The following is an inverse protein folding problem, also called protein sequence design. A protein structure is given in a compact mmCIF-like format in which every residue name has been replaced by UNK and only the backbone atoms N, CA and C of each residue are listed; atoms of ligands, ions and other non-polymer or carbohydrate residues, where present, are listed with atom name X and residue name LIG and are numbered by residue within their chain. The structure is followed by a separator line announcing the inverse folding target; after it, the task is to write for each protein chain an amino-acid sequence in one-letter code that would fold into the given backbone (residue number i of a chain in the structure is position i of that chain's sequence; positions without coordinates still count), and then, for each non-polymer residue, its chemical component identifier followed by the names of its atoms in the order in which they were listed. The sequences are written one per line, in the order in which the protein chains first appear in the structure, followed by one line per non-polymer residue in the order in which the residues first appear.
data_IF_731914233394
#
_entry.id   IF_731914233394
#
_cell.length_a   1.000
_cell.length_b   1.000
_cell.length_c   1.000
_cell.angle_alpha   90.00
_cell.angle_beta   90.00
_cell.angle_gamma   90.00
#
_symmetry.space_group_name_H-M   'P 1'
#
loop_
_entity.id
_entity.type
_entity.pdbx_description
1 polymer ?
#
# COMPACT_ATOMS: atom_id res chain seq x y z
N UNK A 1 11.78 -33.47 -17.97
CA UNK A 1 11.90 -32.58 -19.39
C UNK A 1 12.21 -31.40 -18.58
N UNK A 2 12.34 -30.34 -19.59
CA UNK A 2 13.10 -28.90 -18.99
C UNK A 2 12.08 -28.01 -18.30
N UNK A 3 11.32 -27.63 -17.47
CA UNK A 3 10.64 -26.38 -17.14
C UNK A 3 10.13 -25.52 -18.39
N UNK A 4 9.45 -25.02 -19.37
CA UNK A 4 9.24 -24.22 -19.77
C UNK A 4 8.76 -22.62 -18.84
N UNK A 5 9.23 -21.64 -19.97
CA UNK A 5 8.41 -20.29 -19.24
C UNK A 5 7.72 -19.54 -20.56
N UNK A 6 6.43 -18.78 -20.17
CA UNK A 6 5.87 -18.04 -21.24
C UNK A 6 4.90 -17.68 -20.70
N UNK A 7 4.30 -16.71 -21.39
CA UNK A 7 2.98 -16.06 -21.36
C UNK A 7 1.79 -17.16 -20.79
N UNK A 8 0.89 -16.92 -19.81
CA UNK A 8 -0.09 -17.89 -19.76
C UNK A 8 -1.03 -18.11 -20.73
N UNK A 9 -1.36 -18.89 -21.43
CA UNK A 9 -2.97 -19.26 -22.29
C UNK A 9 -4.45 -19.15 -21.59
N UNK A 10 -5.17 -18.73 -22.13
CA UNK A 10 -6.62 -18.35 -21.07
C UNK A 10 -7.11 -19.61 -20.61
N UNK A 11 -7.08 -20.74 -21.14
CA UNK A 11 -7.00 -22.26 -20.74
C UNK A 11 -6.26 -22.45 -19.73
N UNK A 12 -5.32 -22.11 -19.42
CA UNK A 12 -4.55 -22.17 -18.43
C UNK A 12 -4.78 -21.48 -16.81
N UNK A 13 -6.01 -20.67 -16.80
CA UNK A 13 -6.13 -19.57 -15.42
C UNK A 13 -7.02 -20.98 -14.33
N UNK A 14 -7.49 -22.09 -15.30
CA UNK A 14 -7.99 -23.09 -13.94
C UNK A 14 -6.40 -23.47 -13.20
N UNK A 15 -5.67 -23.87 -14.18
CA UNK A 15 -3.88 -24.32 -13.36
C UNK A 15 -3.77 -23.22 -12.09
N UNK A 16 -3.61 -22.25 -12.63
CA UNK A 16 -3.23 -20.88 -11.83
C UNK A 16 -4.47 -20.71 -10.38
N UNK A 17 -5.43 -21.15 -10.18
CA UNK A 17 -5.92 -20.80 -9.28
C UNK A 17 -5.96 -21.71 -8.59
N UNK A 18 -5.71 -23.29 -9.28
CA UNK A 18 -5.32 -24.64 -8.19
C UNK A 18 -4.20 -24.47 -7.81
N UNK A 19 -3.40 -23.42 -7.68
CA UNK A 19 -1.72 -23.12 -7.45
C UNK A 19 -2.21 -22.05 -6.60
N UNK A 20 -3.04 -21.20 -6.59
CA UNK A 20 -3.65 -19.85 -5.76
C UNK A 20 -4.01 -21.00 -4.11
N UNK A 21 -5.12 -22.03 -4.53
CA UNK A 21 -5.48 -22.42 -3.71
C UNK A 21 -5.14 -23.78 -2.53
N UNK A 22 -3.84 -24.04 -2.99
CA UNK A 22 -2.99 -24.85 -2.89
C UNK A 22 -1.83 -23.65 -1.64
N UNK A 23 -2.04 -22.32 -2.06
CA UNK A 23 -1.78 -21.40 -1.36
C UNK A 23 -1.97 -21.05 0.14
N UNK A 24 -3.36 -20.51 -0.18
CA UNK A 24 -4.41 -19.78 0.79
C UNK A 24 -5.33 -20.47 0.89
N UNK A 25 -5.65 -21.87 0.14
CA UNK A 25 -7.35 -22.55 0.71
C UNK A 25 -8.18 -21.74 -0.48
N UNK A 26 -9.13 -23.01 -0.60
CA UNK A 26 -10.00 -22.70 -1.49
C UNK A 26 -11.17 -21.64 -1.33
N UNK A 27 -10.91 -20.97 0.27
CA UNK A 27 -12.10 -20.25 0.46
C UNK A 27 -11.02 -18.78 -0.13
N UNK A 28 -10.18 -18.44 -0.63
CA UNK A 28 -9.54 -17.72 -1.00
C UNK A 28 -9.93 -17.36 -2.76
N UNK A 29 -10.91 -18.50 -3.40
CA UNK A 29 -10.48 -18.44 -4.69
C UNK A 29 -11.23 -16.98 -5.40
N UNK A 30 -12.52 -17.07 -4.81
CA UNK A 30 -13.67 -16.11 -4.25
C UNK A 30 -12.75 -14.47 -4.86
N UNK A 31 -12.17 -14.63 -3.48
CA UNK A 31 -11.26 -12.93 -3.44
C UNK A 31 -10.30 -12.94 -4.59
N UNK A 32 -9.46 -13.70 -5.10
CA UNK A 32 -8.29 -13.48 -5.85
C UNK A 32 -9.17 -13.28 -7.35
N UNK A 33 -10.51 -14.20 -7.68
CA UNK A 33 -11.38 -13.75 -8.93
C UNK A 33 -11.90 -12.36 -8.73
N UNK A 34 -12.30 -12.15 -8.11
CA UNK A 34 -12.83 -10.49 -7.80
C UNK A 34 -11.75 -9.70 -8.33
N UNK A 35 -10.24 -9.67 -7.61
CA UNK A 35 -9.31 -8.75 -7.74
C UNK A 35 -8.70 -9.48 -8.98
N UNK A 36 -8.66 -10.43 -9.52
CA UNK A 36 -8.08 -10.70 -10.82
C UNK A 36 -8.77 -10.00 -12.16
N UNK A 37 -10.05 -10.03 -12.68
CA UNK A 37 -11.01 -9.06 -12.43
C UNK A 37 -10.88 -7.72 -12.70
N UNK A 38 -10.57 -7.07 -11.74
CA UNK A 38 -10.27 -5.99 -11.21
C UNK A 38 -8.83 -4.97 -11.58
N UNK A 39 -7.66 -6.23 -11.11
CA UNK A 39 -6.46 -5.01 -11.53
C UNK A 39 -5.78 -5.45 -12.75
N UNK A 40 -6.38 -6.88 -13.05
CA UNK A 40 -6.17 -7.39 -14.52
C UNK A 40 -6.81 -7.03 -15.75
N UNK A 41 -8.13 -6.52 -15.50
CA UNK A 41 -8.69 -6.49 -16.30
C UNK A 41 -9.18 -5.03 -16.61
N UNK A 42 -9.87 -4.71 -15.92
CA UNK A 42 -10.06 -3.34 -15.66
C UNK A 42 -9.54 -2.13 -15.51
N UNK A 43 -8.04 -2.16 -14.69
CA UNK A 43 -7.56 -1.09 -14.81
C UNK A 43 -6.67 -0.64 -15.99
N UNK A 44 -7.50 0.93 -15.40
CA UNK A 44 -7.13 2.03 -16.54
C UNK A 44 -5.92 1.83 -17.26
N UNK A 45 -5.07 1.41 -16.75
CA UNK A 45 -3.43 1.47 -17.20
C UNK A 45 -3.14 0.31 -18.71
N UNK A 46 -3.81 -0.58 -18.40
CA UNK A 46 -4.00 -1.78 -19.13
C UNK A 46 -4.51 -1.30 -21.02
N UNK A 47 -4.97 -0.08 -20.64
CA UNK A 47 -4.84 0.69 -22.27
C UNK A 47 -3.58 1.39 -22.99
N UNK A 48 -2.69 1.39 -22.32
CA UNK A 48 -1.56 1.62 -22.72
C UNK A 48 -0.32 0.15 -22.73
N UNK A 49 -0.37 -1.07 -21.52
CA UNK A 49 -0.02 -1.97 -21.69
C UNK A 49 -0.62 -2.92 -20.62
N UNK A 50 -1.04 -4.05 -21.80
CA UNK A 50 -1.53 -4.89 -20.94
C UNK A 50 -1.07 -5.74 -19.75
N UNK A 51 -1.76 -6.32 -18.98
CA UNK A 51 -1.32 -7.16 -18.06
C UNK A 51 -0.71 -8.51 -18.26
N UNK A 52 -0.16 -8.93 -17.53
CA UNK A 52 0.67 -9.96 -17.77
C UNK A 52 0.50 -10.95 -16.86
N UNK A 53 0.70 -12.43 -17.26
CA UNK A 53 0.65 -13.35 -16.37
C UNK A 53 1.91 -14.30 -17.15
N UNK A 54 3.00 -14.95 -16.48
CA UNK A 54 3.92 -16.11 -16.78
C UNK A 54 3.82 -17.69 -16.27
N UNK A 55 3.62 -18.09 -16.95
CA UNK A 55 3.76 -19.43 -16.62
C UNK A 55 5.46 -20.19 -16.57
N UNK A 56 5.30 -21.52 -15.42
CA UNK A 56 6.34 -22.73 -15.55
C UNK A 56 5.72 -23.38 -15.69
N UNK A 57 5.87 -24.26 -17.20
CA UNK A 57 5.21 -25.30 -17.65
C UNK A 57 6.21 -26.21 -17.78
N UNK A 58 5.86 -27.63 -16.90
CA UNK A 58 6.27 -29.46 -17.64
C UNK A 58 5.59 -29.94 -17.79
N UNK A 59 5.23 -30.45 -19.12
CA UNK A 59 4.76 -31.27 -19.75
C UNK A 59 2.96 -31.03 -19.52
N UNK A 60 2.41 -29.98 -20.17
CA UNK A 60 1.34 -29.10 -20.24
C UNK A 60 1.16 -28.43 -18.52
N UNK A 61 1.82 -29.41 -17.64
CA UNK A 61 0.81 -28.98 -15.90
C UNK A 61 1.67 -27.52 -15.86
N UNK A 62 0.98 -26.96 -15.51
CA UNK A 62 1.41 -25.17 -14.54
C UNK A 62 1.99 -25.97 -13.09
N UNK A 63 3.45 -25.30 -13.05
CA UNK A 63 3.84 -25.22 -12.09
C UNK A 63 4.18 -24.21 -10.73
N UNK A 64 4.30 -23.07 -11.55
CA UNK A 64 4.29 -22.33 -10.89
C UNK A 64 3.91 -20.31 -11.66
N UNK A 65 3.40 -19.47 -10.93
CA UNK A 65 3.66 -18.46 -12.16
C UNK A 65 3.67 -17.09 -11.08
N UNK A 66 3.91 -15.82 -12.22
CA UNK A 66 4.12 -14.65 -11.50
C UNK A 66 3.21 -13.74 -12.15
N UNK A 67 2.44 -13.04 -11.77
CA UNK A 67 1.51 -11.90 -12.64
C UNK A 67 2.08 -10.28 -12.24
N UNK A 68 1.78 -9.28 -13.08
CA UNK A 68 2.19 -8.37 -13.21
C UNK A 68 0.98 -7.58 -14.03
N UNK A 69 0.63 -6.32 -13.16
CA UNK A 69 -0.42 -5.67 -13.58
C UNK A 69 0.27 -4.11 -13.94
N UNK A 70 -0.17 -3.33 -15.14
CA UNK A 70 0.69 -1.95 -15.16
C UNK A 70 0.05 -0.70 -14.45
N UNK A 71 1.10 -0.13 -14.50
CA UNK A 71 0.89 1.28 -13.78
C UNK A 71 1.29 2.16 -13.89
N UNK A 72 0.86 3.69 -14.60
CA UNK A 72 1.37 5.23 -14.68
C UNK A 72 2.32 5.29 -13.55
N UNK A 73 3.28 5.71 -13.41
CA UNK A 73 4.14 6.21 -12.64
C UNK A 73 5.03 7.17 -13.31
N UNK A 74 4.95 8.66 -12.41
CA UNK A 74 5.43 10.10 -13.29
C UNK A 74 7.19 10.03 -12.62
N UNK A 75 7.92 10.38 -12.90
CA UNK A 75 9.17 10.42 -12.58
C UNK A 75 9.54 11.57 -13.26
N UNK A 76 9.82 12.75 -12.74
CA UNK A 76 10.11 14.11 -13.08
C UNK A 76 9.39 14.58 -13.88
N UNK A 77 9.80 15.01 -14.88
CA UNK A 77 8.26 15.06 -16.21
C UNK A 77 8.15 14.06 -17.19
N UNK A 78 8.86 12.76 -16.94
CA UNK A 78 8.64 11.39 -17.35
C UNK A 78 6.85 10.48 -17.34
N UNK A 79 6.32 10.84 -17.74
CA UNK A 79 5.46 9.62 -17.39
C UNK A 79 5.81 8.36 -17.94
N UNK A 80 5.78 7.40 -17.08
CA UNK A 80 5.98 5.78 -17.83
C UNK A 80 4.69 4.75 -17.39
N UNK A 81 4.62 4.05 -18.39
CA UNK A 81 3.86 2.99 -17.45
C UNK A 81 4.72 1.41 -17.78
N UNK A 82 4.91 1.36 -15.91
CA UNK A 82 5.68 0.24 -15.39
C UNK A 82 4.72 -0.89 -15.41
N UNK A 83 5.22 -2.34 -15.27
CA UNK A 83 5.29 -3.54 -14.80
C UNK A 83 4.58 -3.43 -12.87
N UNK A 84 3.85 -4.04 -12.46
CA UNK A 84 4.32 -4.19 -11.13
C UNK A 84 4.08 -5.53 -10.80
N UNK A 85 4.94 -6.30 -10.46
CA UNK A 85 4.37 -7.70 -10.40
C UNK A 85 3.43 -7.92 -8.84
N UNK A 86 3.06 -8.82 -8.92
CA UNK A 86 2.55 -9.81 -7.89
C UNK A 86 2.21 -10.96 -7.81
N UNK A 87 1.42 -11.64 -6.83
CA UNK A 87 1.19 -13.09 -6.29
C UNK A 87 2.81 -13.93 -7.43
N UNK A 88 3.94 -13.88 -6.91
CA UNK A 88 4.85 -14.76 -7.50
C UNK A 88 4.26 -16.06 -6.83
N UNK A 89 4.02 -17.51 -7.17
CA UNK A 89 3.59 -18.61 -6.74
C UNK A 89 4.40 -19.58 -7.54
N UNK A 90 4.65 -20.65 -6.40
CA UNK A 90 5.27 -21.93 -7.14
C UNK A 90 4.63 -22.94 -6.23
N UNK A 91 4.24 -24.03 -6.82
CA UNK A 91 3.42 -25.73 -6.37
C UNK A 91 4.70 -26.05 -5.20
N UNK A 92 3.85 -26.46 -4.23
CA UNK A 92 4.92 -26.75 -3.41
C UNK A 92 6.12 -28.13 -3.75
N UNK A 93 4.67 -28.39 -4.97
CA UNK A 93 5.81 -29.99 -5.23
C UNK A 93 6.68 -29.79 -6.99
N UNK A 94 6.72 -28.30 -6.95
CA UNK A 94 7.97 -27.91 -7.69
C UNK A 94 9.09 -26.76 -7.10
N UNK A 95 9.00 -27.14 -5.99
CA UNK A 95 9.31 -25.92 -4.80
C UNK A 95 11.40 -25.92 -5.36
N UNK A 96 12.48 -25.32 -4.67
CA UNK A 96 13.73 -25.97 -5.00
C UNK A 96 14.25 -26.16 -6.62
N UNK A 97 13.53 -25.93 -7.47
CA UNK A 97 13.72 -25.92 -9.07
C UNK A 97 14.19 -25.01 -9.57
N UNK A 98 14.63 -23.92 -8.74
CA UNK A 98 15.05 -22.03 -9.39
C UNK A 98 13.43 -21.86 -10.11
N UNK A 99 12.87 -22.75 -9.84
CA UNK A 99 11.57 -21.57 -11.03
C UNK A 99 10.94 -20.40 -10.79
N UNK A 100 10.73 -20.14 -9.02
CA UNK A 100 10.42 -18.58 -8.95
C UNK A 100 11.76 -17.63 -9.07
N UNK A 101 12.87 -17.98 -9.32
CA UNK A 101 13.61 -16.88 -9.81
C UNK A 101 13.44 -17.40 -11.81
N UNK A 102 13.26 -18.14 -12.82
CA UNK A 102 13.00 -17.64 -13.52
C UNK A 102 11.79 -17.43 -14.22
N UNK A 103 10.82 -17.12 -13.33
CA UNK A 103 9.77 -16.21 -13.90
C UNK A 103 9.92 -15.02 -12.99
N UNK A 104 10.59 -14.57 -12.34
CA UNK A 104 11.09 -13.41 -11.89
C UNK A 104 11.98 -12.56 -13.36
N UNK A 105 13.02 -13.60 -13.62
CA UNK A 105 13.71 -13.30 -14.80
C UNK A 105 13.30 -12.90 -16.32
N UNK A 106 11.80 -13.86 -16.35
CA UNK A 106 10.61 -13.61 -17.08
C UNK A 106 10.11 -12.23 -17.17
N UNK A 107 9.32 -11.65 -15.79
CA UNK A 107 8.80 -10.35 -15.41
C UNK A 107 10.13 -9.00 -15.77
N UNK A 108 11.62 -9.47 -15.27
CA UNK A 108 12.45 -8.59 -15.63
C UNK A 108 12.57 -7.81 -16.88
N UNK A 109 12.68 -9.01 -17.89
CA UNK A 109 12.48 -8.41 -19.39
C UNK A 109 12.30 -8.10 -19.89
N UNK A 110 10.48 -8.60 -19.76
CA UNK A 110 9.28 -7.54 -19.83
C UNK A 110 9.18 -5.94 -19.23
N UNK A 111 9.20 -6.08 -17.83
CA UNK A 111 9.56 -4.89 -17.47
C UNK A 111 10.02 -3.78 -18.08
N UNK A 112 11.52 -4.03 -19.17
CA UNK A 112 12.05 -3.21 -19.88
C UNK A 112 12.90 -2.66 -18.84
N UNK A 113 12.78 -1.01 -19.16
CA UNK A 113 13.87 0.15 -18.36
C UNK A 113 13.41 -0.30 -16.93
N UNK A 114 12.75 -0.30 -16.21
CA UNK A 114 12.13 0.05 -14.70
C UNK A 114 11.63 -1.55 -14.82
N UNK A 115 11.95 -2.45 -13.43
CA UNK A 115 11.63 -3.31 -12.71
C UNK A 115 11.32 -3.03 -11.47
N UNK A 116 10.09 -3.00 -11.08
CA UNK A 116 9.34 -2.61 -9.40
C UNK A 116 9.28 -3.87 -8.68
N UNK A 117 9.78 -3.85 -7.21
CA UNK A 117 9.01 -4.26 -6.68
C UNK A 117 8.34 -3.79 -4.93
N UNK A 118 6.94 -3.47 -4.93
CA UNK A 118 6.84 -2.66 -3.62
C UNK A 118 6.54 -3.50 -2.52
N UNK A 119 6.14 -4.66 -2.44
CA UNK A 119 5.68 -5.21 -1.46
C UNK A 119 6.49 -7.01 -1.22
N UNK A 120 6.74 -7.61 -1.14
CA UNK A 120 7.43 -8.92 -1.13
C UNK A 120 8.11 -9.50 0.44
N UNK A 121 7.88 -11.13 0.32
CA UNK A 121 8.30 -12.00 1.28
C UNK A 121 9.76 -11.81 1.70
N UNK A 122 10.41 -11.95 2.93
CA UNK A 122 11.59 -11.85 3.14
C UNK A 122 12.20 -13.04 2.12
N UNK A 123 11.63 -13.86 1.51
CA UNK A 123 12.25 -14.85 0.78
C UNK A 123 12.28 -14.24 -0.72
N UNK A 124 11.26 -13.28 -1.44
CA UNK A 124 11.66 -12.51 -2.50
C UNK A 124 12.30 -11.58 -2.49
N UNK A 125 12.52 -10.73 -1.06
CA UNK A 125 13.73 -10.56 -0.88
C UNK A 125 15.15 -10.35 -1.58
N UNK A 126 15.35 -11.97 -0.61
CA UNK A 126 17.21 -12.45 -1.29
C UNK A 126 16.72 -12.93 -2.62
N UNK A 127 15.63 -13.11 -3.17
CA UNK A 127 15.99 -13.27 -4.72
C UNK A 127 16.34 -11.64 -5.81
N UNK A 128 15.42 -10.82 -5.17
CA UNK A 128 15.61 -9.58 -5.90
C UNK A 128 17.02 -8.89 -5.53
N UNK A 129 17.30 -9.31 -4.59
CA UNK A 129 18.79 -8.61 -4.07
C UNK A 129 20.05 -9.78 -5.03
N UNK A 130 19.74 -10.99 -5.35
CA UNK A 130 20.13 -11.86 -6.22
C UNK A 130 20.00 -11.21 -7.61
N UNK A 131 19.18 -10.53 -8.20
CA UNK A 131 18.46 -10.20 -9.63
C UNK A 131 19.08 -9.03 -9.78
N UNK A 132 19.99 -7.92 -9.13
CA UNK A 132 20.20 -6.88 -8.74
C UNK A 132 19.39 -6.04 -8.44
N UNK A 133 18.06 -6.11 -7.94
CA UNK A 133 17.68 -4.81 -7.21
C UNK A 133 18.55 -4.63 -6.20
N UNK A 134 18.23 -3.02 -6.25
CA UNK A 134 18.68 -2.28 -5.07
C UNK A 134 16.92 -1.77 -4.34
N UNK A 135 17.30 -1.47 -2.82
CA UNK A 135 16.80 -1.31 -1.55
C UNK A 135 16.58 0.53 -2.26
N UNK A 136 16.16 0.74 -2.40
CA UNK A 136 15.42 2.25 -2.21
C UNK A 136 15.29 2.84 -0.60
N UNK A 137 14.36 2.16 -0.61
CA UNK A 137 13.73 2.95 1.01
C UNK A 137 13.04 1.89 1.75
N UNK A 138 12.69 1.72 2.99
CA UNK A 138 11.99 1.11 3.36
C UNK A 138 10.74 2.20 3.99
N UNK A 139 9.61 1.88 3.43
CA UNK A 139 8.66 2.82 3.64
C UNK A 139 8.07 2.87 5.22
N UNK A 140 8.59 3.74 5.92
CA UNK A 140 7.64 3.38 7.36
C UNK A 140 6.18 3.64 7.14
N UNK A 141 5.67 3.13 8.69
CA UNK A 141 4.57 2.89 9.13
C UNK A 141 4.28 3.44 10.16
N UNK A 142 3.65 4.45 10.03
CA UNK A 142 2.77 5.55 11.48
C UNK A 142 1.67 4.86 11.75
N UNK A 143 1.61 5.31 13.25
CA UNK A 143 0.64 4.55 13.94
C UNK A 143 -0.19 6.01 14.83
N UNK A 144 -1.37 5.81 15.06
CA UNK A 144 -1.65 6.68 16.08
C UNK A 144 -2.94 5.64 16.69
N UNK A 145 -2.31 5.54 17.98
CA UNK A 145 -3.63 4.94 19.09
C UNK A 145 -4.48 5.99 19.48
N UNK A 146 -5.74 5.36 19.37
CA UNK A 146 -7.11 6.12 19.55
C UNK A 146 -7.56 5.82 21.14
N UNK A 147 -7.50 4.41 21.01
CA UNK A 147 -7.95 3.67 22.37
C UNK A 147 -6.89 2.76 22.82
N UNK A 148 -6.29 3.41 24.02
CA UNK A 148 -4.93 2.99 24.53
C UNK A 148 -4.92 1.61 25.15
N UNK A 149 -6.28 1.60 26.08
CA UNK A 149 -6.58 0.18 26.44
C UNK A 149 -6.15 -0.57 25.85
N UNK A 150 -6.69 -0.88 24.83
CA UNK A 150 -6.83 -1.86 23.73
C UNK A 150 -5.48 -2.59 23.09
N UNK A 151 -4.83 -1.44 22.83
CA UNK A 151 -3.55 -1.12 21.65
C UNK A 151 -2.66 -1.71 23.02
N UNK A 152 -2.83 -0.80 23.75
CA UNK A 152 -1.35 -1.28 24.95
C UNK A 152 -2.24 -2.93 24.97
N UNK A 153 -2.72 -3.48 25.67
CA UNK A 153 -3.35 -4.73 25.83
C UNK A 153 -3.21 -5.77 24.87
N UNK A 154 -2.86 -5.42 23.40
CA UNK A 154 -2.87 -6.47 22.22
C UNK A 154 -1.49 -6.42 22.14
N UNK A 155 -0.80 -4.98 22.41
CA UNK A 155 0.91 -4.74 22.18
C UNK A 155 1.40 -6.06 23.70
N UNK A 156 1.21 -5.52 24.19
CA UNK A 156 1.94 -6.38 25.82
C UNK A 156 1.36 -7.97 25.52
N UNK A 157 0.53 -8.40 24.88
CA UNK A 157 0.27 -9.77 24.89
C UNK A 157 1.59 -10.66 23.23
N UNK A 158 1.74 -9.53 22.82
CA UNK A 158 2.87 -10.33 21.42
C UNK A 158 3.86 -9.93 22.14
N UNK A 159 4.46 -8.48 22.30
CA UNK A 159 5.59 -8.80 23.24
C UNK A 159 5.96 -9.53 24.51
N UNK A 160 5.12 -9.76 25.25
CA UNK A 160 5.40 -10.35 26.27
C UNK A 160 4.94 -12.12 25.99
N UNK A 161 4.79 -12.57 24.80
CA UNK A 161 4.16 -13.91 24.40
C UNK A 161 5.84 -14.57 24.56
N UNK A 162 7.14 -13.96 24.89
CA UNK A 162 7.99 -15.12 25.09
C UNK A 162 8.64 -15.24 26.36
N UNK A 163 8.89 -15.99 27.06
CA UNK A 163 8.60 -16.85 28.63
C UNK A 163 9.71 -16.13 29.38
N UNK A 164 10.02 -15.33 29.64
CA UNK A 164 10.87 -14.62 30.53
C UNK A 164 9.59 -14.41 32.16
N UNK A 165 10.16 -14.24 33.57
CA UNK A 165 9.66 -14.42 34.31
C UNK A 165 9.25 -13.05 34.33
N UNK A 166 10.30 -11.66 34.30
CA UNK A 166 10.06 -10.55 34.34
C UNK A 166 8.45 -10.01 32.92
N UNK A 167 8.46 -10.77 31.85
CA UNK A 167 7.21 -10.80 31.18
C UNK A 167 5.93 -11.50 32.02
N UNK A 168 5.48 -12.11 32.83
CA UNK A 168 4.73 -12.60 33.61
C UNK A 168 4.93 -11.53 34.79
N UNK A 169 5.30 -10.68 35.61
CA UNK A 169 5.20 -9.53 36.03
C UNK A 169 3.97 -8.25 35.42
N UNK A 170 5.03 -7.95 34.00
CA UNK A 170 4.35 -6.79 33.06
C UNK A 170 3.40 -7.59 32.77
N UNK A 171 2.84 -8.70 32.47
CA UNK A 171 1.72 -8.88 32.19
C UNK A 171 0.51 -9.03 33.21
N UNK A 172 1.16 -9.14 34.83
CA UNK A 172 -0.27 -8.41 35.42
C UNK A 172 -0.30 -7.09 35.65
N UNK A 173 1.10 -6.29 35.33
CA UNK A 173 0.73 -4.67 35.09
C UNK A 173 -0.10 -4.00 34.19
N UNK A 174 -0.06 -4.85 33.47
CA UNK A 174 -1.11 -4.37 31.95
C UNK A 174 -2.94 -3.88 32.05
N UNK A 175 -3.44 -3.87 33.50
CA UNK A 175 -4.58 -3.51 33.44
C UNK A 175 -4.59 -2.31 33.84
N UNK A 176 -3.41 -1.83 35.22
CA UNK A 176 -3.51 -0.78 35.27
C UNK A 176 -2.58 0.28 34.43
N UNK A 177 -1.48 0.27 33.35
CA UNK A 177 -0.84 0.84 32.77
C UNK A 177 -1.60 0.69 31.64
N UNK A 178 -2.57 0.06 31.15
CA UNK A 178 -3.67 -0.01 30.23
C UNK A 178 -4.70 1.32 30.70
N UNK A 179 -5.32 1.41 31.70
CA UNK A 179 -5.90 2.47 32.10
C UNK A 179 -5.15 4.19 32.62
N UNK A 180 -3.83 3.95 32.80
CA UNK A 180 -2.87 5.37 32.74
C UNK A 180 -3.00 5.60 30.99
N UNK A 181 -2.47 4.85 30.07
CA UNK A 181 -2.03 4.78 28.78
C UNK A 181 -3.23 5.38 28.26
N UNK A 182 -4.75 4.96 28.50
CA UNK A 182 -6.13 5.43 28.26
C UNK A 182 -5.76 7.07 28.62
N UNK A 183 -6.05 7.28 29.74
CA UNK A 183 -5.56 8.89 29.87
C UNK A 183 -4.59 10.00 29.62
N UNK A 184 -3.67 9.31 29.53
CA UNK A 184 -2.70 10.11 28.31
C UNK A 184 -3.04 10.01 27.21
N UNK A 185 -3.93 8.69 26.12
CA UNK A 185 -3.93 8.82 24.79
C UNK A 185 -4.87 10.04 24.98
N UNK A 186 -5.65 9.95 25.16
CA UNK A 186 -7.33 10.91 25.44
C UNK A 186 -6.84 12.20 25.28
N UNK A 187 -5.44 12.27 26.63
CA UNK A 187 -5.41 14.07 26.75
C UNK A 187 -4.70 14.27 25.57
N UNK A 188 -3.66 13.52 25.03
CA UNK A 188 -2.82 13.92 24.17
C UNK A 188 -3.41 13.72 22.70
N UNK A 189 -4.47 13.44 22.49
CA UNK A 189 -5.71 13.44 21.05
C UNK A 189 -6.22 14.70 21.44
N UNK A 190 -6.94 14.75 22.64
CA UNK A 190 -7.20 16.54 22.97
C UNK A 190 -6.82 17.47 22.84
N UNK A 191 -5.40 17.63 22.82
CA UNK A 191 -4.15 18.53 22.89
C UNK A 191 -4.03 18.70 21.40
N UNK A 192 -3.34 17.48 20.89
CA UNK A 192 -2.71 17.41 19.91
C UNK A 192 -4.18 16.78 18.44
N UNK A 193 -5.50 17.17 18.46
CA UNK A 193 -6.22 16.93 17.75
C UNK A 193 -5.95 18.13 16.82
N UNK A 194 -6.02 17.15 14.76
CA UNK A 194 -6.01 18.33 14.06
C UNK A 194 -7.18 19.30 13.92
N UNK A 195 -6.77 20.37 13.51
CA UNK A 195 -7.86 21.25 13.70
C UNK A 195 -7.98 22.13 11.91
N UNK A 196 -9.28 22.23 11.76
CA UNK A 196 -9.67 23.11 10.62
C UNK A 196 -9.14 24.38 11.08
N UNK A 197 -7.64 24.47 9.63
CA UNK A 197 -7.47 26.06 9.65
C UNK A 197 -7.52 26.44 8.32
N UNK A 198 -8.16 27.44 7.82
CA UNK A 198 -8.70 27.99 6.82
C UNK A 198 -10.08 27.98 6.08
N UNK A 199 -9.88 28.08 4.99
CA UNK A 199 -11.61 28.10 4.15
C UNK A 199 -11.10 26.81 3.73
N UNK A 200 -11.00 25.78 3.35
CA UNK A 200 -11.39 24.18 3.32
C UNK A 200 -12.71 23.75 3.59
N UNK A 201 -13.50 23.40 2.41
CA UNK A 201 -14.73 23.07 2.43
C UNK A 201 -14.47 20.82 2.86
N UNK A 202 -14.72 19.98 3.84
CA UNK A 202 -14.53 19.12 3.40
C UNK A 202 -15.79 17.92 3.31
N UNK A 203 -15.92 17.24 1.72
CA UNK A 203 -16.97 16.72 1.04
C UNK A 203 -16.47 15.72 1.40
N UNK A 204 -17.41 14.52 1.66
CA UNK A 204 -17.37 13.09 2.10
C UNK A 204 -17.99 12.34 0.96
N UNK A 205 -17.15 11.35 0.18
CA UNK A 205 -17.40 10.34 -0.57
C UNK A 205 -17.75 11.03 -1.87
N UNK A 206 -16.92 12.40 -2.37
CA UNK A 206 -16.74 12.93 -3.43
C UNK A 206 -17.55 12.45 -4.75
N UNK A 207 -17.85 12.48 -6.03
CA UNK A 207 -17.32 11.64 -7.43
C UNK A 207 -16.00 12.64 -7.37
N UNK A 208 -14.90 11.50 -8.07
CA UNK A 208 -14.00 12.35 -8.91
C UNK A 208 -14.40 12.51 -10.17
N UNK A 209 -14.22 13.80 -10.19
CA UNK A 209 -14.81 15.06 -10.96
C UNK A 209 -13.10 14.97 -11.98
N UNK A 210 -13.30 16.32 -12.92
CA UNK A 210 -11.77 16.81 -13.90
C UNK A 210 -11.47 17.71 -12.49
N UNK A 211 -12.36 17.80 -11.87
CA UNK A 211 -11.18 19.25 -10.29
C UNK A 211 -10.09 18.46 -9.93
N UNK A 212 -10.47 16.85 -10.16
CA UNK A 212 -8.95 15.85 -9.48
C UNK A 212 -7.75 15.76 -10.52
N UNK A 213 -8.59 15.93 -11.62
CA UNK A 213 -7.32 15.71 -12.66
C UNK A 213 -6.64 17.30 -12.51
N UNK A 214 -7.13 18.00 -12.19
CA UNK A 214 -6.83 19.20 -12.17
C UNK A 214 -5.61 19.15 -10.95
N UNK A 215 -5.84 19.05 -9.69
CA UNK A 215 -5.08 18.69 -8.37
C UNK A 215 -3.96 17.67 -8.85
N UNK A 216 -4.38 16.76 -9.67
CA UNK A 216 -3.42 15.66 -10.13
C UNK A 216 -2.10 16.36 -10.82
N UNK A 217 -2.54 17.36 -12.01
CA UNK A 217 -1.59 17.99 -12.57
C UNK A 217 -0.96 19.31 -11.76
N UNK A 218 -1.56 19.41 -11.14
CA UNK A 218 -0.67 21.17 -10.18
C UNK A 218 0.20 19.88 -8.70
N UNK A 219 -0.61 18.97 -8.52
CA UNK A 219 0.27 18.74 -7.34
C UNK A 219 1.69 17.58 -7.71
N UNK A 220 0.94 17.07 -8.80
CA UNK A 220 2.07 16.12 -9.30
C UNK A 220 3.43 16.97 -9.59
N UNK A 221 3.55 18.18 -10.04
CA UNK A 221 4.77 18.97 -10.42
C UNK A 221 5.70 18.81 -9.24
N UNK A 222 4.93 19.03 -7.69
CA UNK A 222 5.59 19.53 -6.58
C UNK A 222 6.75 17.78 -6.38
N UNK A 223 5.98 16.61 -6.68
CA UNK A 223 6.51 15.69 -6.59
C UNK A 223 7.53 14.56 -7.36
N UNK A 224 8.41 14.71 -7.68
CA UNK A 224 9.20 14.20 -8.70
C UNK A 224 9.42 12.78 -8.45
N UNK A 225 8.76 11.55 -7.81
CA UNK A 225 8.24 10.19 -8.22
C UNK A 225 6.90 10.31 -7.45
N UNK A 226 5.89 9.74 -8.49
CA UNK A 226 4.64 9.34 -7.33
C UNK A 226 3.56 8.38 -8.96
N UNK A 227 2.74 7.71 -8.16
CA UNK A 227 2.26 6.96 -9.55
C UNK A 227 0.81 7.70 -9.37
N UNK A 228 0.04 7.48 -10.65
CA UNK A 228 -0.96 8.24 -11.61
C UNK A 228 -2.31 8.37 -10.22
N UNK A 229 -2.54 9.53 -9.83
CA UNK A 229 -4.15 9.92 -9.11
C UNK A 229 -4.50 10.56 -9.76
N UNK A 230 -4.90 10.63 -11.31
CA UNK A 230 -6.09 11.36 -11.71
C UNK A 230 -7.47 10.83 -11.10
N UNK A 231 -8.37 11.46 -11.97
CA UNK A 231 -9.95 11.05 -11.78
C UNK A 231 -10.53 9.67 -11.73
N UNK A 232 -9.49 9.10 -13.26
CA UNK A 232 -9.82 7.67 -13.55
C UNK A 232 -9.06 6.87 -12.35
N UNK A 233 -7.66 7.32 -12.64
CA UNK A 233 -7.40 5.92 -11.46
C UNK A 233 -8.01 6.38 -9.93
N UNK A 234 -8.16 7.12 -9.35
CA UNK A 234 -9.07 7.39 -8.30
C UNK A 234 -10.38 6.71 -8.19
N UNK A 235 -11.08 6.68 -9.48
CA UNK A 235 -12.61 6.43 -9.15
C UNK A 235 -12.21 4.60 -9.66
N UNK A 236 -10.96 3.92 -10.26
CA UNK A 236 -10.95 2.60 -10.42
C UNK A 236 -10.63 1.95 -8.99
N UNK A 237 -9.63 3.07 -8.95
CA UNK A 237 -8.92 2.25 -7.04
C UNK A 237 -9.71 2.13 -6.00
N UNK A 238 -10.49 3.29 -6.06
CA UNK A 238 -11.33 3.26 -4.73
C UNK A 238 -12.72 3.04 -4.63
N UNK A 239 -13.37 3.27 -5.91
CA UNK A 239 -14.65 3.11 -5.65
C UNK A 239 -14.98 1.89 -6.68
N UNK A 240 -14.28 1.54 -7.91
CA UNK A 240 -14.39 -0.13 -8.43
C UNK A 240 -13.72 -1.29 -7.68
N UNK A 241 -12.95 -0.97 -6.87
CA UNK A 241 -12.71 -1.83 -5.86
C UNK A 241 -13.85 -2.32 -5.05
N UNK A 242 -13.94 -3.96 -5.38
CA UNK A 242 -14.79 -5.29 -5.37
C UNK A 242 -14.32 -6.11 -4.10
N UNK A 243 -12.83 -5.13 -3.21
CA UNK A 243 -12.64 -5.83 -2.15
C UNK A 243 -12.64 -4.88 -1.01
N UNK A 244 -12.75 -3.96 -0.91
CA UNK A 244 -12.21 -3.14 0.14
C UNK A 244 -13.14 -2.04 -0.04
N UNK A 245 -14.40 -1.57 0.99
CA UNK A 245 -14.85 -0.35 0.58
C UNK A 245 -14.35 0.92 1.41
N UNK A 246 -13.71 1.94 0.57
CA UNK A 246 -13.12 3.16 1.22
C UNK A 246 -14.10 4.38 1.42
N UNK A 247 -13.60 5.26 2.43
CA UNK A 247 -14.42 6.39 2.40
C UNK A 247 -13.32 7.56 2.10
N UNK A 248 -13.80 8.27 0.94
CA UNK A 248 -13.19 9.51 0.47
C UNK A 248 -13.74 10.74 1.24
N UNK A 249 -12.37 11.30 1.83
CA UNK A 249 -12.90 12.85 2.50
C UNK A 249 -11.76 14.05 1.40
N UNK A 250 -12.19 15.23 0.68
CA UNK A 250 -12.10 15.52 0.09
C UNK A 250 -11.73 17.20 -0.14
N UNK A 251 -10.81 18.08 0.08
CA UNK A 251 -11.08 19.20 1.11
C UNK A 251 -10.70 20.28 -0.59
N UNK A 252 -12.14 20.74 -0.53
CA UNK A 252 -12.19 21.80 -1.62
C UNK A 252 -12.31 23.11 -1.11
N UNK A 253 -11.68 24.51 -1.98
CA UNK A 253 -11.66 25.50 -1.31
C UNK A 253 -12.56 26.24 -1.95
N UNK A 254 -12.81 27.64 -2.20
CA UNK A 254 -13.54 28.53 -2.26
C UNK A 254 -14.44 28.46 -3.31
N UNK A 255 -13.79 27.86 -4.88
CA UNK A 255 -13.66 27.91 -5.86
C UNK A 255 -14.74 26.28 -6.18
N UNK A 256 -14.32 25.49 -5.02
CA UNK A 256 -15.10 24.43 -5.70
C UNK A 256 -13.98 23.04 -5.52
N UNK A 257 -12.69 23.77 -5.80
CA UNK A 257 -11.71 22.87 -6.78
C UNK A 257 -11.03 21.99 -5.23
N UNK A 258 -10.95 20.53 -6.04
CA UNK A 258 -10.01 19.83 -4.58
C UNK A 258 -8.77 20.41 -4.43
N UNK A 259 -7.89 20.92 -3.19
CA UNK A 259 -7.04 21.23 -2.77
C UNK A 259 -6.09 20.10 -1.99
N UNK A 260 -6.53 18.72 -1.90
CA UNK A 260 -6.04 17.49 -1.75
C UNK A 260 -7.46 16.72 -1.24
N UNK A 261 -6.98 15.47 -1.12
CA UNK A 261 -7.90 14.19 -0.57
C UNK A 261 -7.11 13.40 -0.02
N UNK A 262 -8.08 12.39 1.37
CA UNK A 262 -8.00 11.84 1.69
C UNK A 262 -8.45 10.23 1.79
N UNK A 263 -8.17 9.29 1.34
CA UNK A 263 -8.91 7.79 1.40
C UNK A 263 -8.80 6.71 2.13
N UNK A 264 -9.74 6.23 2.94
CA UNK A 264 -9.46 5.52 4.38
C UNK A 264 -10.09 4.30 4.14
N UNK A 265 -9.66 3.34 4.78
CA UNK A 265 -10.68 2.22 5.09
C UNK A 265 -10.96 1.68 6.43
N UNK A 266 -11.51 0.79 6.85
CA UNK A 266 -11.79 -0.06 8.20
C UNK A 266 -11.31 -1.30 8.12
N UNK A 267 -9.95 -2.42 9.05
CA UNK A 267 -10.14 -3.57 8.88
C UNK A 267 -10.12 -3.98 10.81
N UNK A 268 -9.91 -4.87 10.68
CA UNK A 268 -9.79 -5.81 12.09
C UNK A 268 -8.20 -6.49 11.85
N UNK A 269 -7.83 -6.11 12.71
CA UNK A 269 -6.10 -7.18 13.01
C UNK A 269 -5.81 -7.56 14.30
N UNK A 270 -5.44 -8.82 14.92
CA UNK A 270 -5.52 -9.17 15.90
C UNK A 270 -6.59 -8.79 17.60
N UNK A 271 -7.72 -8.58 16.95
CA UNK A 271 -8.36 -8.12 18.33
C UNK A 271 -8.66 -6.47 18.32
N UNK A 272 -8.34 -5.61 17.09
CA UNK A 272 -8.28 -4.39 17.10
C UNK A 272 -8.54 -4.17 16.12
N UNK A 273 -9.64 -2.74 15.62
CA UNK A 273 -10.32 -2.38 14.90
C UNK A 273 -8.95 -0.69 14.24
N UNK A 274 -8.77 -1.34 13.41
CA UNK A 274 -7.99 -0.72 12.30
C UNK A 274 -8.12 0.40 11.14
N UNK A 275 -8.09 1.68 11.38
CA UNK A 275 -8.52 2.21 10.18
C UNK A 275 -7.15 2.71 9.49
N UNK A 276 -7.42 2.36 8.37
CA UNK A 276 -5.62 2.65 7.31
C UNK A 276 -6.21 3.94 5.98
N UNK A 277 -5.35 4.92 6.68
CA UNK A 277 -5.17 5.94 5.91
C UNK A 277 -4.56 5.47 4.37
N UNK A 278 -5.61 4.85 3.59
CA UNK A 278 -5.37 4.48 1.97
C UNK A 278 -4.22 5.30 1.18
N UNK A 279 -4.41 6.64 1.28
CA UNK A 279 -4.12 7.57 0.56
C UNK A 279 -4.34 9.18 1.17
N UNK A 280 -3.47 9.46 0.89
CA UNK A 280 -3.36 11.27 1.65
C UNK A 280 -2.36 12.04 0.39
N UNK A 281 -3.39 12.89 -0.04
CA UNK A 281 -2.74 13.50 -1.07
C UNK A 281 -2.76 15.22 -1.62
N UNK A 282 -1.82 15.72 -1.65
CA UNK A 282 -2.10 17.08 -1.43
C UNK A 282 -0.79 17.99 -2.53
N UNK A 283 -0.70 19.23 -2.75
CA UNK A 283 0.34 19.51 -3.33
C UNK A 283 1.69 19.76 -2.17
N UNK A 284 2.72 18.99 -1.86
CA UNK A 284 3.69 19.71 -0.99
C UNK A 284 3.62 20.62 -0.11
N UNK A 285 3.44 21.89 -1.00
CA UNK A 285 3.29 23.37 -0.67
C UNK A 285 2.17 23.64 0.35
N UNK A 286 1.04 22.93 0.00
CA UNK A 286 -0.37 23.08 0.89
C UNK A 286 -0.15 22.38 1.90
N UNK A 287 0.81 21.22 2.25
CA UNK A 287 1.00 20.27 3.13
C UNK A 287 -0.09 20.97 4.30
N UNK A 288 0.65 21.89 4.87
CA UNK A 288 0.05 22.45 6.57
C UNK A 288 -1.40 22.54 6.33
N UNK A 289 -1.68 23.12 5.88
CA UNK A 289 -3.38 23.53 5.42
C UNK A 289 -4.31 22.03 5.41
N UNK A 290 -3.69 21.73 4.29
CA UNK A 290 -4.66 20.28 3.35
C UNK A 290 -4.55 18.92 4.86
N UNK A 291 -3.83 18.72 5.01
CA UNK A 291 -3.37 17.42 6.05
C UNK A 291 -4.18 17.73 7.10
N UNK A 292 -4.23 19.16 7.56
CA UNK A 292 -5.22 19.55 9.14
C UNK A 292 -6.60 19.01 9.26
N UNK A 293 -6.87 19.63 8.33
CA UNK A 293 -8.37 19.64 7.39
C UNK A 293 -8.62 18.43 7.56
N UNK A 294 -8.40 17.70 6.65
CA UNK A 294 -8.38 16.29 6.16
C UNK A 294 -8.38 15.26 7.58
N UNK A 295 -7.18 15.22 8.06
CA UNK A 295 -6.74 14.56 9.40
C UNK A 295 -7.65 14.59 10.38
N UNK A 296 -8.27 16.32 10.59
CA UNK A 296 -9.55 16.44 11.17
C UNK A 296 -11.02 15.68 11.26
N UNK A 297 -10.93 15.45 9.96
CA UNK A 297 -12.40 14.55 9.65
C UNK A 297 -11.87 13.31 9.50
N UNK A 298 -11.65 12.76 8.90
CA UNK A 298 -11.34 10.96 8.65
C UNK A 298 -10.80 10.93 10.53
N UNK A 299 -10.23 11.56 11.41
CA UNK A 299 -9.97 11.12 12.60
C UNK A 299 -11.37 11.09 13.39
N UNK A 300 -12.52 11.94 12.91
CA UNK A 300 -13.78 12.19 13.76
C UNK A 300 -14.75 10.90 13.44
N UNK A 301 -14.17 10.68 11.54
CA UNK A 301 -15.03 9.63 11.42
C UNK A 301 -14.29 8.11 12.00
N UNK A 302 -13.28 8.00 12.23
CA UNK A 302 -12.56 6.90 12.74
C UNK A 302 -13.02 6.54 14.14
N UNK A 303 -13.27 7.90 15.11
CA UNK A 303 -13.53 7.71 16.57
C UNK A 303 -15.23 7.04 16.40
N UNK A 304 -16.21 8.00 15.72
CA UNK A 304 -17.92 7.48 15.11
C UNK A 304 -17.30 5.97 15.29
N UNK A 305 -16.75 5.67 14.15
CA UNK A 305 -17.00 3.88 13.89
C UNK A 305 -15.83 2.89 15.48
N UNK A 306 -15.64 3.69 16.61
CA UNK A 306 -14.70 2.86 17.15
C UNK A 306 -13.72 2.37 16.90
N UNK A 307 -13.14 2.81 16.28
CA UNK A 307 -11.76 2.29 16.02
C UNK A 307 -10.65 2.45 16.96
N UNK A 308 -10.03 1.71 17.06
CA UNK A 308 -8.42 1.23 18.07
C UNK A 308 -7.28 2.09 17.79
N UNK A 309 -7.22 2.18 16.87
CA UNK A 309 -5.82 2.36 16.29
C UNK A 309 -5.98 2.68 14.69
N UNK A 310 -5.08 3.81 13.97
CA UNK A 310 -5.28 4.31 12.71
C UNK A 310 -3.62 4.43 12.44
N UNK A 311 -3.68 3.63 10.78
CA UNK A 311 -2.05 3.58 10.62
C UNK A 311 -2.27 4.13 9.02
N UNK A 312 -0.75 4.50 8.71
CA UNK A 312 -0.49 5.38 7.82
C UNK A 312 0.54 4.71 6.96
N UNK A 313 1.36 5.11 5.85
CA UNK A 313 1.98 4.13 5.61
C UNK A 313 2.66 4.98 4.30
N UNK A 314 4.49 4.70 4.18
CA UNK A 314 4.48 5.83 2.96
C UNK A 314 4.66 7.08 3.02
N UNK A 315 3.68 7.80 2.20
CA UNK A 315 3.45 9.46 1.88
C UNK A 315 4.65 10.27 1.44
N UNK A 316 4.55 11.69 1.23
CA UNK A 316 5.13 12.10 0.98
C UNK A 316 5.83 12.78 1.77
N UNK A 317 7.53 13.18 2.36
CA UNK A 317 8.14 13.89 3.58
C UNK A 317 7.04 14.45 4.40
N UNK A 318 6.71 15.94 3.18
CA UNK A 318 5.57 16.81 3.55
C UNK A 318 4.89 16.65 4.29
N UNK A 319 3.95 15.55 4.04
CA UNK A 319 2.71 14.88 4.52
C UNK A 319 2.55 14.17 5.84
N UNK A 320 4.01 13.41 5.67
CA UNK A 320 4.35 12.81 6.84
C UNK A 320 4.98 14.14 8.36
N UNK A 321 5.27 15.23 7.71
CA UNK A 321 5.55 16.04 8.92
C UNK A 321 4.53 16.62 9.62
N UNK A 322 3.53 16.65 8.75
CA UNK A 322 2.53 17.11 9.05
C UNK A 322 1.33 16.18 10.12
N UNK A 323 1.45 14.79 9.68
CA UNK A 323 0.89 13.87 10.62
C UNK A 323 1.32 13.74 11.69
N UNK A 324 2.84 13.55 11.94
CA UNK A 324 3.78 13.81 13.19
C UNK A 324 3.21 14.60 14.45
N UNK A 325 2.70 16.06 14.07
CA UNK A 325 2.28 17.06 14.37
C UNK A 325 0.76 16.40 15.19
N UNK A 326 -0.06 15.81 14.73
CA UNK A 326 -0.86 14.85 15.28
C UNK A 326 -0.80 14.01 15.33
N UNK A 327 0.50 13.16 16.12
CA UNK A 327 0.83 12.13 16.93
C UNK A 327 0.97 10.97 16.39
N UNK A 328 0.83 10.86 14.86
CA UNK A 328 1.47 9.57 13.94
C UNK A 328 2.76 9.20 14.37
N UNK A 329 3.08 8.37 15.16
CA UNK A 329 4.18 8.01 15.31
C UNK A 329 4.88 6.66 14.79
N UNK A 330 6.10 7.17 14.17
CA UNK A 330 6.67 5.78 13.62
C UNK A 330 6.67 4.78 13.91
N UNK A 331 6.37 3.64 13.63
CA UNK A 331 6.35 2.39 14.17
C UNK A 331 7.85 1.46 14.07
N UNK A 332 8.24 1.32 14.85
CA UNK A 332 9.63 0.47 15.17
C UNK A 332 9.61 -1.13 14.60
N UNK A 333 10.31 -1.16 13.31
CA UNK A 333 10.74 -2.59 12.77
C UNK A 333 9.72 -2.40 11.89
N UNK A 334 8.66 -1.84 11.41
CA UNK A 334 7.40 -2.25 10.83
C UNK A 334 7.84 -1.10 9.28
N UNK A 335 8.83 -1.58 8.06
CA UNK A 335 9.23 -0.44 7.05
C UNK A 335 9.11 -1.88 6.36
N UNK A 336 8.08 -1.02 5.20
CA UNK A 336 7.97 -2.22 4.00
C UNK A 336 8.95 -1.61 2.70
N UNK A 337 9.69 -2.70 2.63
CA UNK A 337 11.04 -2.30 1.49
C UNK A 337 10.49 -1.98 0.22
N UNK A 338 11.09 -1.20 -0.79
CA UNK A 338 10.39 -1.21 -2.30
C UNK A 338 11.69 -0.77 -2.72
N UNK A 339 12.23 -1.71 -3.79
CA UNK A 339 13.07 -2.28 -4.41
C UNK A 339 12.58 -2.20 -5.96
N UNK A 340 13.75 -1.22 -6.45
CA UNK A 340 13.92 -1.36 -7.91
C UNK A 340 15.09 -1.89 -8.81
N UNK A 341 14.92 -2.02 -10.01
CA UNK A 341 15.64 -2.39 -10.87
C UNK A 341 16.04 -1.22 -12.05
N UNK A 342 17.10 -0.73 -11.86
CA UNK A 342 16.92 0.82 -13.03
C UNK A 342 18.76 0.69 -13.14
N UNK A 343 19.25 0.69 -14.54
CA UNK A 343 20.49 1.10 -14.78
C UNK A 343 20.62 2.28 -13.65
N UNK A 344 22.08 2.44 -13.08
CA UNK A 344 22.42 3.61 -12.56
C UNK A 344 22.80 4.87 -13.49
N UNK A 345 23.31 4.32 -14.88
CA UNK A 345 22.89 5.42 -16.07
C UNK A 345 22.29 5.65 -16.65
N UNK A 346 20.81 5.66 -15.90
CA UNK A 346 19.81 6.02 -16.78
C UNK A 346 18.96 7.48 -16.02
N UNK A 347 18.85 8.40 -16.98
CA UNK A 347 18.83 9.63 -16.38
C UNK A 347 17.69 9.91 -15.57
N UNK A 348 16.61 9.25 -15.09
CA UNK A 348 16.38 9.48 -14.04
C UNK A 348 16.24 8.69 -13.09
N UNK A 349 17.01 7.69 -12.53
CA UNK A 349 18.14 6.84 -11.27
C UNK A 349 18.41 7.72 -10.34
N UNK A 350 19.28 8.76 -10.62
CA UNK A 350 18.49 10.25 -9.33
C UNK A 350 17.55 10.04 -8.68
N UNK A 351 16.30 10.27 -9.45
CA UNK A 351 15.24 10.53 -8.66
C UNK A 351 14.43 9.48 -8.31
N UNK A 352 14.69 8.02 -8.72
CA UNK A 352 14.35 6.85 -8.44
C UNK A 352 14.96 6.37 -7.12
N UNK A 353 15.99 6.41 -7.20
CA UNK A 353 16.83 6.05 -6.27
C UNK A 353 16.90 7.20 -4.70
N UNK A 354 16.38 8.12 -4.89
CA UNK A 354 16.20 8.94 -3.47
C UNK A 354 14.87 9.01 -2.76
N UNK A 355 15.00 8.32 -1.82
CA UNK A 355 13.84 7.79 -0.92
C UNK A 355 12.93 9.03 -0.79
N UNK A 356 13.69 10.48 -0.45
CA UNK A 356 12.61 11.32 -0.33
C UNK A 356 11.97 12.47 -1.72
N UNK A 357 12.27 11.97 -2.72
CA UNK A 357 11.59 12.06 -4.03
C UNK A 357 10.21 11.79 -4.37
N UNK A 358 10.23 10.61 -3.21
CA UNK A 358 8.86 9.78 -3.54
C UNK A 358 7.71 10.04 -2.86
N UNK A 359 6.61 9.74 -3.61
CA UNK A 359 4.96 9.66 -2.89
C UNK A 359 4.90 8.49 -2.85
N UNK A 360 4.62 7.59 -2.00
CA UNK A 360 4.15 6.61 -2.19
C UNK A 360 2.97 5.90 -1.30
N UNK A 361 1.59 5.24 -1.30
CA UNK A 361 0.84 4.94 -0.08
C UNK A 361 0.50 3.55 0.23
N UNK A 362 -0.39 3.03 1.10
CA UNK A 362 -1.14 1.53 1.10
C UNK A 362 -1.43 1.52 -0.20
N UNK A 363 -2.04 2.36 -0.95
CA UNK A 363 -2.78 2.30 -2.17
C UNK A 363 -1.82 1.64 -3.56
N UNK A 364 -0.71 1.68 -3.44
CA UNK A 364 0.39 1.73 -4.66
C UNK A 364 0.96 0.23 -4.51
N UNK A 365 0.80 -0.77 -3.42
CA UNK A 365 1.02 -2.03 -3.39
C UNK A 365 0.37 -2.86 -3.52
N UNK A 366 0.24 -4.29 -3.08
CA UNK A 366 -0.58 -5.06 -3.09
C UNK A 366 -0.78 -5.88 -1.74
N UNK A 367 -0.25 -5.37 -0.84
CA UNK A 367 0.34 -5.93 0.61
C UNK A 367 -1.31 -6.09 1.40
N UNK A 368 -2.55 -4.96 1.54
CA UNK A 368 -3.51 -5.24 1.31
C UNK A 368 -4.74 -5.84 0.20
N UNK A 369 -3.91 -7.22 -0.12
CA UNK A 369 -4.51 -7.90 -1.45
C UNK A 369 -4.15 -9.50 -0.64
N UNK A 370 -3.32 -9.35 0.07
CA UNK A 370 -2.95 -11.00 0.68
C UNK A 370 -4.64 -11.19 1.77
N UNK A 371 -4.89 -12.60 1.62
CA UNK A 371 -6.17 -12.64 2.54
C UNK A 371 -5.97 -12.94 3.82
#
# INVERSE_FOLDING_TARGET
MAIEIRLMRNEELGAVESIYAKVFGDQALDYWRRRFEWQFRTNPATLSRPSQLWVGVREETVLGFVASFPARLKVLDTELTVLCPCDLMVSPDARREGLGERLVRAYIKEAGRMAIALTYSPANARLHNRLGYHLVFAEPTFLRPLRGSRVVRTMAKRWFARTSPLNRVLRLSTPVLGGAGEGVIALANTIRSPRAVGNLRVEVDPIFDTGFDQLWREASKEIPVIFARDARMLQWRFREDPITRHTVFAARDSSGVPAGYAVVCESKRHNLRVGKVMDLFCPPSRAKEVVGVLAASFLRYFLSKGIDLITAKGLHPSIRAELRRFMYLKAPGKETPAQFLLSRDDPLADAVYSADKWHLSHSDGDEDFVP
#
